data_IF_365191772692
#
_entry.id   IF_365191772692
#
_cell.length_a   1.000
_cell.length_b   1.000
_cell.length_c   1.000
_cell.angle_alpha   90.00
_cell.angle_beta   90.00
_cell.angle_gamma   90.00
#
_symmetry.space_group_name_H-M   'P 1'
#
loop_
_entity.id
_entity.type
_entity.pdbx_description
1 polymer ?
#
# COMPACT_ATOMS: atom_id res chain seq x y z
N UNK A 1 11.96 43.81 -0.58
CA UNK A 1 11.11 43.06 -1.48
C UNK A 1 11.73 41.15 -1.52
N UNK A 2 13.10 41.37 -0.73
CA UNK A 2 13.15 40.00 -0.97
C UNK A 2 12.58 38.79 0.00
N UNK A 3 11.64 39.15 1.43
CA UNK A 3 11.30 38.64 2.30
C UNK A 3 10.02 37.94 1.41
N UNK A 4 9.84 37.96 0.57
CA UNK A 4 8.18 37.30 0.10
C UNK A 4 8.65 36.29 -0.32
N UNK A 5 9.94 36.11 -1.53
CA UNK A 5 10.50 35.42 -2.36
C UNK A 5 11.42 34.11 -1.19
N UNK A 6 11.47 34.34 -0.64
CA UNK A 6 12.16 33.20 0.61
C UNK A 6 10.51 31.81 1.15
N UNK A 7 9.65 33.39 1.35
CA UNK A 7 8.62 32.66 2.31
C UNK A 7 7.92 31.44 1.15
N UNK A 8 7.43 31.88 -0.54
CA UNK A 8 7.62 31.17 -1.35
C UNK A 8 8.16 29.94 -1.67
N UNK A 9 9.29 29.70 -1.51
CA UNK A 9 10.75 28.78 -1.50
C UNK A 9 9.84 27.57 -0.79
N UNK A 10 10.09 28.68 0.76
CA UNK A 10 9.67 27.54 1.47
C UNK A 10 8.46 26.66 1.95
N UNK A 11 7.67 27.74 1.10
CA UNK A 11 5.75 26.54 0.84
C UNK A 11 6.32 25.99 0.18
N UNK A 12 6.52 26.26 -0.89
CA UNK A 12 6.94 25.03 -2.08
C UNK A 12 7.59 23.57 -1.40
N UNK A 13 8.47 24.03 -0.62
CA UNK A 13 9.55 22.46 0.03
C UNK A 13 8.54 22.23 0.67
N UNK A 14 8.10 22.59 1.59
CA UNK A 14 7.28 22.02 2.46
C UNK A 14 5.72 21.07 1.82
N UNK A 15 5.45 22.08 0.45
CA UNK A 15 4.14 21.26 -0.32
C UNK A 15 5.33 19.96 -0.84
N UNK A 16 5.82 20.30 -1.26
CA UNK A 16 7.15 19.07 -1.99
C UNK A 16 7.24 17.99 -1.00
N UNK A 17 7.66 18.39 0.48
CA UNK A 17 7.97 17.77 1.45
C UNK A 17 6.37 16.45 1.83
N UNK A 18 5.39 17.49 2.16
CA UNK A 18 4.73 17.01 2.11
C UNK A 18 3.35 15.50 1.17
N UNK A 19 3.79 16.37 0.06
CA UNK A 19 3.54 15.22 -1.28
C UNK A 19 4.58 13.91 -0.70
N UNK A 20 6.00 13.90 -0.86
CA UNK A 20 6.78 13.19 -0.81
C UNK A 20 6.58 12.17 0.17
N UNK A 21 5.77 12.55 1.21
CA UNK A 21 5.51 11.96 2.22
C UNK A 21 4.27 11.04 1.79
N UNK A 22 3.02 11.69 1.65
CA UNK A 22 2.01 11.37 1.24
C UNK A 22 2.14 10.21 0.44
N UNK A 23 3.04 10.32 -0.66
CA UNK A 23 3.18 9.59 -1.83
C UNK A 23 4.09 8.08 -1.35
N UNK A 24 5.02 8.29 0.06
CA UNK A 24 5.48 7.37 0.56
C UNK A 24 4.74 6.32 1.21
N UNK A 25 3.89 7.12 1.65
CA UNK A 25 2.47 6.40 2.93
C UNK A 25 1.56 5.47 1.71
N UNK A 26 1.24 6.32 0.45
CA UNK A 26 0.29 5.56 -0.42
C UNK A 26 1.26 4.54 -1.26
N UNK A 27 2.57 4.88 -1.31
CA UNK A 27 3.44 3.39 -2.31
C UNK A 27 3.27 2.67 -0.91
N UNK A 28 3.62 2.73 0.23
CA UNK A 28 3.63 1.82 0.93
C UNK A 28 2.01 0.52 1.11
N UNK A 29 1.06 1.68 0.92
CA UNK A 29 -0.48 0.97 1.03
C UNK A 29 -0.95 0.09 -0.05
N UNK A 30 0.02 0.60 -1.17
CA UNK A 30 -0.08 0.03 -2.54
C UNK A 30 0.10 -1.03 -2.71
N UNK A 31 1.44 -1.77 -1.43
CA UNK A 31 1.73 -2.69 -1.64
C UNK A 31 1.67 -4.13 -0.66
N UNK A 32 0.63 -3.20 -0.38
CA UNK A 32 -0.39 -4.03 0.52
C UNK A 32 -1.68 -4.25 0.03
N UNK A 33 -2.19 -3.71 -0.50
CA UNK A 33 -3.70 -3.77 -1.38
C UNK A 33 -3.53 -4.32 -3.05
N UNK A 34 -2.28 -4.78 -3.48
CA UNK A 34 -2.10 -4.70 -4.88
C UNK A 34 -2.12 -6.51 -4.49
N UNK A 35 -1.41 -7.41 -3.42
CA UNK A 35 -1.53 -8.37 -2.90
C UNK A 35 -2.77 -9.20 -2.58
N UNK A 36 -3.60 -7.98 -1.67
CA UNK A 36 -4.34 -8.62 -1.37
C UNK A 36 -5.97 -8.67 -2.52
N UNK A 37 -5.45 -8.12 -3.00
CA UNK A 37 -6.38 -7.73 -4.77
C UNK A 37 -6.30 -8.68 -5.62
N UNK A 38 -4.96 -9.20 -5.65
CA UNK A 38 -4.84 -10.23 -6.44
C UNK A 38 -4.89 -11.53 -6.18
N UNK A 39 -4.78 -11.79 -4.55
CA UNK A 39 -5.27 -12.87 -4.22
C UNK A 39 -6.68 -13.47 -4.06
N UNK A 40 -7.31 -11.97 -4.26
CA UNK A 40 -8.86 -12.16 -2.97
C UNK A 40 -9.36 -12.18 -4.85
N UNK A 41 -9.27 -11.66 -5.80
CA UNK A 41 -10.23 -11.46 -6.93
C UNK A 41 -8.86 -12.84 -7.90
N UNK A 42 -7.83 -13.16 -8.00
CA UNK A 42 -7.34 -14.17 -8.64
C UNK A 42 -7.92 -15.72 -7.78
N UNK A 43 -7.86 -15.71 -6.42
CA UNK A 43 -8.00 -16.64 -5.74
C UNK A 43 -9.25 -17.37 -5.74
N UNK A 44 -10.65 -16.25 -5.98
CA UNK A 44 -12.18 -16.30 -6.54
C UNK A 44 -11.68 -16.81 -7.80
N UNK A 45 -11.36 -16.30 -8.93
CA UNK A 45 -11.36 -16.94 -10.24
C UNK A 45 -10.62 -18.47 -10.10
N UNK A 46 -9.75 -18.66 -9.45
CA UNK A 46 -9.06 -20.18 -9.31
C UNK A 46 -10.71 -21.30 -8.70
N UNK A 47 -10.36 -20.63 -7.57
CA UNK A 47 -11.77 -21.15 -7.24
C UNK A 47 -13.26 -21.66 -7.78
N UNK A 48 -13.56 -20.62 -8.83
CA UNK A 48 -14.33 -21.16 -9.72
C UNK A 48 -14.13 -21.84 -10.89
N UNK A 49 -12.72 -21.95 -10.90
CA UNK A 49 -12.44 -23.27 -12.25
C UNK A 49 -12.30 -24.04 -11.69
N UNK A 50 -11.60 -24.49 -10.17
CA UNK A 50 -11.51 -25.83 -9.92
C UNK A 50 -12.64 -26.40 -8.73
N UNK A 51 -13.81 -25.75 -9.03
CA UNK A 51 -14.61 -25.74 -7.64
C UNK A 51 -14.34 -26.42 -6.51
N UNK A 52 -13.37 -26.04 -5.71
CA UNK A 52 -13.74 -25.69 -4.76
C UNK A 52 -13.82 -25.03 -3.03
N UNK A 53 -15.16 -24.32 -3.89
CA UNK A 53 -15.94 -23.23 -3.36
C UNK A 53 -15.02 -22.10 -2.85
N UNK A 54 -14.38 -21.57 -1.55
CA UNK A 54 -13.98 -20.84 -0.84
C UNK A 54 -12.46 -20.74 -0.66
N UNK A 55 -11.81 -22.22 -0.95
CA UNK A 55 -10.76 -22.16 -0.08
C UNK A 55 -9.78 -21.96 -0.80
N UNK A 56 -9.11 -21.24 -2.45
CA UNK A 56 -7.94 -20.73 -2.55
C UNK A 56 -8.09 -19.30 -2.23
N UNK A 57 -9.17 -18.67 -2.10
CA UNK A 57 -9.48 -17.36 -1.58
C UNK A 57 -9.44 -16.91 -0.40
N UNK A 58 -9.53 -18.48 0.65
CA UNK A 58 -9.13 -18.00 2.04
C UNK A 58 -8.24 -18.32 1.97
N UNK A 59 -7.16 -19.31 1.60
CA UNK A 59 -5.61 -19.22 1.74
C UNK A 59 -5.01 -18.23 1.16
N UNK A 60 -4.98 -17.20 0.18
CA UNK A 60 -4.62 -15.96 -0.52
C UNK A 60 -4.61 -15.24 0.46
N UNK A 61 -6.27 -14.90 1.11
CA UNK A 61 -6.20 -13.93 2.06
C UNK A 61 -5.69 -14.43 3.22
N UNK A 62 -5.44 -15.22 4.04
CA UNK A 62 -4.35 -15.55 5.09
C UNK A 62 -3.11 -15.21 4.21
N UNK A 63 -2.14 -15.68 3.21
CA UNK A 63 -0.91 -15.29 2.73
C UNK A 63 -1.08 -13.87 2.67
N UNK A 64 -1.90 -13.12 2.97
CA UNK A 64 -1.81 -11.44 2.27
C UNK A 64 -1.99 -11.01 3.43
N UNK A 65 -2.59 -11.44 4.52
CA UNK A 65 -2.65 -11.01 5.97
C UNK A 65 -1.45 -10.66 6.57
N UNK A 66 -1.00 -12.28 6.60
CA UNK A 66 0.98 -12.48 6.55
C UNK A 66 1.76 -11.20 6.24
N UNK A 67 1.72 -10.95 4.88
CA UNK A 67 2.48 -10.46 4.09
C UNK A 67 2.37 -8.67 4.32
N UNK A 68 1.00 -8.40 5.32
CA UNK A 68 0.81 -7.00 5.57
C UNK A 68 1.25 -7.23 6.65
N UNK A 69 1.10 -7.97 7.92
CA UNK A 69 1.39 -7.65 9.13
C UNK A 69 3.20 -8.11 9.19
N UNK A 70 3.90 -8.74 8.08
CA UNK A 70 5.19 -8.33 8.09
C UNK A 70 5.34 -7.06 7.86
N UNK A 71 4.99 -6.71 6.51
CA UNK A 71 5.20 -5.17 6.41
C UNK A 71 5.00 -4.65 6.84
N UNK A 72 3.97 -4.21 7.65
CA UNK A 72 3.65 -3.34 8.51
C UNK A 72 4.96 -3.40 10.00
N UNK A 73 4.98 -5.08 10.75
CA UNK A 73 6.18 -4.56 11.43
C UNK A 73 7.32 -4.05 10.81
N UNK A 74 7.83 -4.19 9.65
CA UNK A 74 9.10 -4.16 8.95
C UNK A 74 9.33 -2.40 9.37
N UNK A 75 8.09 -1.71 8.77
CA UNK A 75 8.02 -0.10 8.33
C UNK A 75 8.06 0.29 9.94
N UNK A 76 7.56 -0.61 11.07
CA UNK A 76 7.26 0.20 12.52
C UNK A 76 8.67 0.08 13.12
N UNK A 77 9.42 -0.98 12.57
CA UNK A 77 10.95 -1.22 13.16
C UNK A 77 11.78 -0.26 12.60
N UNK A 78 11.33 0.23 11.33
CA UNK A 78 12.48 1.36 11.12
C UNK A 78 12.46 2.81 11.44
#
# INVERSE_FOLDING_TARGET
MSKKINNEENSKSTIISSLYLSAKYLGMGWIIITPVVIFTFGGKFLDNLLNLGYFMTLMGLMIGLFIGIISTVRILKS
#
